data_IF_978807097371
#
_entry.id   IF_978807097371
#
_cell.length_a   1.000
_cell.length_b   1.000
_cell.length_c   1.000
_cell.angle_alpha   90.00
_cell.angle_beta   90.00
_cell.angle_gamma   90.00
#
_symmetry.space_group_name_H-M   'P 1'
#
loop_
_entity.id
_entity.type
_entity.pdbx_description
1 polymer ?
#
# COMPACT_ATOMS: atom_id res chain seq x y z
N UNK A 1 16.48 26.57 24.63
CA UNK A 1 16.61 25.37 23.92
C UNK A 1 16.77 24.40 25.04
N UNK A 2 16.29 24.28 26.14
CA UNK A 2 16.78 23.23 27.10
C UNK A 2 15.66 22.45 27.48
N UNK A 3 14.49 22.70 27.02
CA UNK A 3 13.17 21.91 27.20
C UNK A 3 13.07 20.15 26.89
N UNK A 4 13.96 19.99 25.29
CA UNK A 4 13.78 18.91 24.59
C UNK A 4 14.68 17.84 24.85
N UNK A 5 15.45 18.27 26.04
CA UNK A 5 16.72 17.42 25.77
C UNK A 5 16.27 15.96 26.87
N UNK A 6 15.29 15.85 27.70
CA UNK A 6 14.56 14.93 28.17
C UNK A 6 13.05 14.34 27.99
N UNK A 7 12.66 14.98 27.15
CA UNK A 7 11.59 14.89 26.55
C UNK A 7 11.12 13.37 26.22
N UNK A 8 10.43 12.45 26.52
CA UNK A 8 10.11 10.75 26.24
C UNK A 8 9.11 11.09 24.86
N UNK A 9 9.16 10.53 23.69
CA UNK A 9 7.76 10.33 22.57
C UNK A 9 7.59 9.11 22.43
N UNK A 10 7.24 8.83 21.49
CA UNK A 10 7.00 7.44 20.99
C UNK A 10 6.97 7.51 19.57
N UNK A 11 7.58 6.76 18.44
CA UNK A 11 7.38 6.81 17.03
C UNK A 11 6.60 5.99 16.44
N UNK A 12 5.52 6.14 15.49
CA UNK A 12 4.81 5.39 14.22
C UNK A 12 5.95 5.34 13.27
N UNK A 13 5.83 4.17 12.43
CA UNK A 13 6.72 3.84 11.33
C UNK A 13 5.45 3.22 10.44
N UNK A 14 5.11 3.79 8.87
CA UNK A 14 4.06 3.41 8.14
C UNK A 14 5.22 3.29 7.09
N UNK A 15 5.16 1.88 6.54
CA UNK A 15 6.26 1.50 5.46
C UNK A 15 5.25 0.55 4.24
N UNK A 16 4.90 1.19 3.31
CA UNK A 16 3.95 0.82 2.34
C UNK A 16 5.05 0.19 1.44
N UNK A 17 4.45 0.15 0.05
CA UNK A 17 4.79 -0.52 -1.32
C UNK A 17 5.56 0.88 -1.69
N UNK A 18 4.85 2.00 -1.82
CA UNK A 18 5.40 3.03 -2.64
C UNK A 18 5.35 4.60 -1.38
N UNK A 19 5.27 4.83 -0.34
CA UNK A 19 6.15 5.66 0.42
C UNK A 19 6.50 4.89 1.96
N UNK A 20 7.48 5.84 2.77
CA UNK A 20 7.73 5.49 4.15
C UNK A 20 7.56 6.86 4.97
N UNK A 21 6.74 6.30 6.28
CA UNK A 21 6.66 7.52 7.01
C UNK A 21 7.25 7.43 8.16
N UNK A 22 7.41 8.35 8.76
CA UNK A 22 7.85 8.47 9.93
C UNK A 22 7.22 9.47 10.90
N UNK A 23 6.25 9.36 12.13
CA UNK A 23 6.01 10.01 13.07
C UNK A 23 5.89 9.85 14.27
N UNK A 24 6.87 11.26 15.01
CA UNK A 24 7.15 10.79 16.42
C UNK A 24 6.22 12.21 17.01
N UNK A 25 5.54 11.21 18.15
CA UNK A 25 4.71 12.27 19.25
C UNK A 25 4.71 11.96 20.35
N UNK A 26 4.76 13.45 21.61
CA UNK A 26 4.69 13.00 22.40
C UNK A 26 3.45 12.02 22.97
N UNK A 27 4.02 11.94 24.28
CA UNK A 27 3.42 10.88 25.34
C UNK A 27 1.69 11.15 25.17
N UNK A 28 1.17 12.60 25.21
CA UNK A 28 -0.05 13.14 25.11
C UNK A 28 -0.87 13.06 23.46
N UNK A 29 -0.08 12.45 22.51
CA UNK A 29 -0.59 12.45 21.15
C UNK A 29 -0.02 13.66 20.04
N UNK A 30 0.57 14.72 20.88
CA UNK A 30 1.18 16.04 20.10
C UNK A 30 2.20 15.75 18.85
N UNK A 31 2.04 16.36 17.41
CA UNK A 31 2.86 15.82 16.69
C UNK A 31 4.29 16.05 17.29
N UNK A 32 5.24 15.83 17.10
CA UNK A 32 7.17 16.81 16.95
C UNK A 32 7.84 16.53 16.14
N UNK A 33 7.56 15.40 15.28
CA UNK A 33 7.92 15.68 14.07
C UNK A 33 7.32 14.33 12.95
N UNK A 34 7.89 14.66 11.52
CA UNK A 34 7.49 13.89 10.34
C UNK A 34 8.31 13.98 9.48
N UNK A 35 8.45 12.78 9.00
CA UNK A 35 9.22 12.72 7.93
C UNK A 35 8.68 11.66 6.55
N UNK A 36 8.73 11.71 5.15
CA UNK A 36 8.60 11.19 4.22
C UNK A 36 9.54 10.67 3.30
N UNK A 37 9.96 9.40 2.91
CA UNK A 37 10.79 9.37 1.77
C UNK A 37 10.26 8.08 1.33
N UNK A 38 11.74 7.78 0.45
CA UNK A 38 10.80 6.62 -0.30
C UNK A 38 10.91 5.38 0.32
N UNK A 39 10.55 4.36 -0.38
CA UNK A 39 9.78 3.45 -0.28
C UNK A 39 11.06 2.55 0.80
N UNK A 40 10.59 1.54 1.66
CA UNK A 40 11.74 0.99 2.42
C UNK A 40 11.17 -0.70 2.52
N UNK A 41 11.62 -1.45 1.53
CA UNK A 41 10.73 -2.78 1.68
C UNK A 41 12.04 -3.94 0.95
N UNK A 42 11.95 -4.72 2.18
CA UNK A 42 12.79 -5.59 2.29
C UNK A 42 12.74 -6.62 0.91
N UNK A 43 11.58 -6.72 0.52
CA UNK A 43 12.12 -7.75 -1.02
C UNK A 43 12.66 -7.07 -2.68
N UNK A 44 12.71 -6.00 -2.20
CA UNK A 44 13.69 -5.04 -3.34
C UNK A 44 14.81 -4.09 -2.99
N UNK A 45 15.10 -3.94 -1.39
CA UNK A 45 16.33 -3.30 -1.32
C UNK A 45 16.96 -4.77 -0.21
N UNK A 46 18.13 -4.84 -0.49
CA UNK A 46 19.52 -5.13 0.28
C UNK A 46 19.11 -4.48 1.80
N UNK A 47 19.54 -5.32 3.43
CA UNK A 47 19.10 -4.99 4.49
C UNK A 47 20.23 -3.96 4.47
N UNK A 48 21.30 -3.36 4.16
CA UNK A 48 22.09 -2.19 4.69
C UNK A 48 21.84 -1.03 3.77
N UNK A 49 21.12 -0.92 2.50
CA UNK A 49 20.34 0.09 2.34
C UNK A 49 18.91 0.05 3.06
N UNK A 50 18.38 -0.46 3.13
CA UNK A 50 17.54 -0.43 3.85
C UNK A 50 17.15 0.31 5.48
N UNK A 51 18.00 -0.33 5.96
CA UNK A 51 19.02 0.61 7.59
C UNK A 51 19.20 1.79 6.94
N UNK A 52 20.14 2.38 6.01
CA UNK A 52 20.24 3.53 5.48
C UNK A 52 19.69 4.44 5.34
N UNK A 53 18.16 3.85 4.86
CA UNK A 53 17.05 4.74 4.56
C UNK A 53 15.91 4.78 5.80
N UNK A 54 15.50 4.12 6.46
CA UNK A 54 15.24 3.79 7.87
C UNK A 54 15.94 4.83 9.21
N UNK A 55 17.43 4.67 9.00
CA UNK A 55 18.25 5.46 9.53
C UNK A 55 17.90 7.10 9.59
N UNK A 56 18.46 7.46 8.31
CA UNK A 56 18.15 8.60 7.25
C UNK A 56 17.02 9.43 7.77
N UNK A 57 15.48 8.81 7.19
CA UNK A 57 14.72 9.63 7.80
C UNK A 57 14.48 9.57 9.35
N UNK A 58 14.57 8.80 10.05
CA UNK A 58 14.55 8.54 11.25
C UNK A 58 15.40 9.86 11.97
N UNK A 59 16.77 10.31 11.82
CA UNK A 59 17.25 11.34 11.23
C UNK A 59 16.59 12.34 11.61
N UNK A 60 16.40 12.66 10.27
CA UNK A 60 15.28 13.72 9.81
C UNK A 60 14.27 13.98 10.82
N UNK A 61 13.41 12.89 11.12
CA UNK A 61 12.38 13.13 11.71
C UNK A 61 12.43 13.57 13.73
N UNK A 62 13.78 13.16 14.00
CA UNK A 62 14.09 13.38 14.84
C UNK A 62 14.48 14.87 15.35
N UNK A 63 15.37 15.23 14.09
CA UNK A 63 16.20 16.88 14.30
C UNK A 63 14.86 17.90 14.18
N UNK A 64 13.88 17.68 13.58
CA UNK A 64 12.67 18.56 13.82
C UNK A 64 12.28 18.81 15.29
N UNK A 65 12.38 18.37 15.91
CA UNK A 65 12.33 19.00 17.56
C UNK A 65 13.09 18.51 18.48
N UNK A 66 14.46 17.93 17.78
CA UNK A 66 15.71 17.99 18.75
C UNK A 66 15.88 16.55 19.88
N UNK A 67 15.24 15.60 19.23
CA UNK A 67 14.68 14.44 19.93
C UNK A 67 15.89 13.47 20.01
N UNK A 68 16.35 12.58 20.87
CA UNK A 68 16.93 11.92 21.36
C UNK A 68 16.68 10.33 21.03
N UNK A 69 17.37 9.30 20.71
CA UNK A 69 16.88 8.20 20.52
C UNK A 69 16.80 7.24 22.00
N UNK A 70 17.86 7.98 22.58
CA UNK A 70 17.51 7.18 24.09
C UNK A 70 16.31 7.72 24.71
N UNK A 71 15.53 8.53 24.19
CA UNK A 71 14.44 8.68 24.77
C UNK A 71 13.28 8.26 24.18
N UNK A 72 13.64 7.57 23.08
CA UNK A 72 12.30 7.06 22.38
C UNK A 72 11.41 5.68 23.43
N UNK A 73 10.25 5.98 23.94
CA UNK A 73 9.35 5.12 24.66
C UNK A 73 8.81 3.88 24.13
N UNK A 74 8.60 3.57 22.84
CA UNK A 74 8.30 2.74 21.70
C UNK A 74 8.27 3.13 20.60
N UNK A 75 8.63 2.15 20.07
CA UNK A 75 8.67 2.30 18.52
C UNK A 75 7.56 1.47 17.56
N UNK A 76 6.70 1.62 17.07
CA UNK A 76 5.26 0.70 16.53
C UNK A 76 5.83 1.10 15.06
N UNK A 77 5.76 -0.25 14.13
CA UNK A 77 6.16 0.03 12.82
C UNK A 77 5.29 -1.33 12.69
N UNK A 78 4.31 -0.26 11.24
CA UNK A 78 3.56 -1.31 9.84
C UNK A 78 4.25 -1.52 8.85
N UNK A 79 4.65 -2.60 8.39
CA UNK A 79 5.78 -2.61 7.21
C UNK A 79 4.73 -3.74 6.13
N UNK A 80 4.95 -3.57 4.76
CA UNK A 80 4.54 -4.51 3.86
C UNK A 80 5.73 -5.39 3.72
N UNK A 81 4.95 -6.67 3.09
CA UNK A 81 5.80 -7.44 2.50
C UNK A 81 6.38 -8.38 3.62
N UNK A 82 5.61 -8.39 4.77
CA UNK A 82 5.94 -9.33 6.21
C UNK A 82 5.10 -10.54 5.78
N UNK A 83 5.60 -11.30 4.86
CA UNK A 83 4.29 -12.65 4.20
C UNK A 83 4.89 -13.71 4.72
N UNK A 84 6.14 -13.94 5.81
CA UNK A 84 6.64 -15.22 6.34
C UNK A 84 6.99 -14.83 7.67
N UNK A 85 7.32 -16.00 8.49
CA UNK A 85 8.06 -15.78 9.90
C UNK A 85 9.49 -15.11 9.65
N UNK A 86 9.88 -15.75 8.95
CA UNK A 86 11.38 -15.26 8.40
C UNK A 86 11.73 -13.59 8.27
N UNK A 87 10.61 -13.18 7.33
CA UNK A 87 10.37 -11.24 7.25
C UNK A 87 10.16 -10.64 8.11
N UNK A 88 8.77 -11.55 9.09
CA UNK A 88 9.19 -10.92 10.43
C UNK A 88 10.60 -10.30 11.20
N UNK A 89 10.92 -12.05 11.39
CA UNK A 89 12.55 -12.10 12.26
C UNK A 89 13.12 -11.19 11.71
N UNK A 90 13.24 -11.07 10.58
CA UNK A 90 14.62 -9.99 9.88
C UNK A 90 14.25 -8.43 10.21
N UNK A 91 13.06 -8.06 10.21
CA UNK A 91 12.52 -6.85 10.18
C UNK A 91 12.34 -6.55 11.50
N UNK A 92 12.50 -7.39 12.68
CA UNK A 92 12.06 -7.12 14.37
C UNK A 92 13.47 -7.16 14.44
N UNK A 93 14.35 -7.58 14.07
CA UNK A 93 16.14 -7.21 14.08
C UNK A 93 16.41 -6.52 13.44
N UNK A 94 16.16 -5.49 12.76
CA UNK A 94 16.44 -4.07 11.99
C UNK A 94 15.71 -3.43 12.72
N UNK A 95 14.34 -3.17 13.13
CA UNK A 95 13.89 -2.03 13.71
C UNK A 95 14.36 -2.20 15.30
N UNK A 96 14.22 -3.17 16.07
CA UNK A 96 15.19 -3.45 17.56
C UNK A 96 16.75 -2.91 17.12
N UNK A 97 17.64 -3.13 16.21
CA UNK A 97 18.56 -2.25 16.16
C UNK A 97 18.46 -0.56 15.80
N UNK A 98 17.79 -0.43 15.25
CA UNK A 98 17.43 1.53 15.34
C UNK A 98 17.19 1.75 16.29
N UNK A 99 15.42 1.02 16.89
CA UNK A 99 15.17 1.58 18.32
C UNK A 99 16.63 1.86 19.57
N UNK A 100 17.18 0.69 19.47
CA UNK A 100 18.01 0.50 20.15
C UNK A 100 17.81 -0.57 21.76
N UNK A 101 18.62 -0.97 22.10
CA UNK A 101 18.60 -1.74 22.93
C UNK A 101 17.14 -1.96 23.88
N UNK A 102 17.40 -1.16 24.45
CA UNK A 102 15.82 -0.59 25.98
C UNK A 102 14.57 -0.43 25.37
N UNK A 103 14.28 0.17 23.45
CA UNK A 103 12.97 0.47 22.99
C UNK A 103 12.56 -0.74 22.91
N UNK A 104 10.75 -0.86 23.09
CA UNK A 104 10.31 -1.90 22.85
C UNK A 104 9.60 -1.73 21.71
N UNK A 105 9.68 -2.83 20.63
CA UNK A 105 9.36 -2.77 19.15
C UNK A 105 7.96 -3.15 18.84
N UNK A 106 7.02 -2.73 18.67
CA UNK A 106 5.64 -3.32 17.91
C UNK A 106 6.08 -3.61 16.49
N UNK A 107 5.79 -4.78 15.66
CA UNK A 107 6.12 -4.71 14.23
C UNK A 107 4.64 -5.57 13.76
N UNK A 108 4.21 -5.13 12.50
CA UNK A 108 2.81 -5.75 12.29
C UNK A 108 2.97 -5.62 10.92
N UNK A 109 1.87 -6.57 10.02
CA UNK A 109 1.85 -5.83 8.25
C UNK A 109 1.12 -4.69 8.57
N UNK A 110 1.55 -3.54 7.39
CA UNK A 110 1.11 -2.52 6.76
C UNK A 110 -0.69 -2.44 7.49
N UNK A 111 -0.91 -3.44 6.72
CA UNK A 111 -2.81 -3.30 6.60
C UNK A 111 -3.26 -3.92 8.33
N UNK A 112 -2.52 -4.38 9.45
CA UNK A 112 -2.70 -4.37 10.25
C UNK A 112 -2.70 -3.38 11.41
N UNK A 113 -1.39 -2.55 10.67
CA UNK A 113 -1.49 -1.36 11.55
C UNK A 113 -2.80 -0.27 11.12
N UNK A 114 -2.86 -0.14 9.68
CA UNK A 114 -4.30 0.14 9.29
C UNK A 114 -5.45 -0.21 9.95
N UNK A 115 -5.43 -1.63 10.09
CA UNK A 115 -7.06 -2.35 10.57
C UNK A 115 -7.07 -1.75 11.96
N UNK A 116 -5.76 -1.79 12.80
CA UNK A 116 -6.08 -1.26 14.39
C UNK A 116 -6.62 0.38 14.23
N UNK A 117 -5.19 0.78 13.52
CA UNK A 117 -5.97 2.81 13.10
C UNK A 117 -7.21 3.14 13.41
N UNK A 118 -8.07 2.42 12.46
CA UNK A 118 -9.94 2.33 11.44
C UNK A 118 -10.40 2.02 12.72
N UNK A 119 -10.07 0.73 12.94
CA UNK A 119 -11.13 -0.08 13.89
C UNK A 119 -11.05 0.02 15.26
N UNK A 120 -10.09 0.38 16.06
CA UNK A 120 -9.62 0.40 17.44
C UNK A 120 -9.37 -1.22 17.61
N UNK A 121 -9.31 -1.94 16.85
CA UNK A 121 -8.32 -3.14 16.67
C UNK A 121 -9.53 -4.62 16.96
N UNK A 122 -10.92 -4.36 16.74
CA UNK A 122 -11.87 -5.23 16.28
C UNK A 122 -12.57 -4.47 14.86
N UNK A 123 -13.01 -5.87 14.23
CA UNK A 123 -14.06 -5.49 13.17
C UNK A 123 -13.41 -6.00 11.66
N UNK A 124 -13.86 -5.34 10.89
CA UNK A 124 -12.95 -5.60 9.27
C UNK A 124 -12.36 -4.26 8.65
N UNK A 125 -11.66 -4.58 8.43
CA UNK A 125 -11.31 -2.89 7.27
C UNK A 125 -10.88 -3.70 5.59
N UNK A 126 -11.72 -3.22 4.74
CA UNK A 126 -11.23 -3.45 3.41
C UNK A 126 -9.92 -2.31 3.07
N UNK A 127 -8.82 -2.73 2.85
CA UNK A 127 -8.09 -2.10 1.90
C UNK A 127 -8.22 -2.03 0.45
N UNK A 128 -8.64 -1.55 -1.05
CA UNK A 128 -8.29 -1.17 -1.61
C UNK A 128 -7.55 -0.02 -2.49
N UNK A 129 -6.59 -0.36 -2.95
CA UNK A 129 -5.73 0.63 -3.28
C UNK A 129 -4.83 0.05 -5.18
N UNK A 130 -3.53 0.00 -4.73
CA UNK A 130 -2.46 -0.17 -6.14
C UNK A 130 -3.01 -2.07 -6.07
N UNK A 131 -3.08 -2.17 -4.59
CA UNK A 131 -3.24 -4.16 -4.34
C UNK A 131 -4.92 -3.89 -3.87
N UNK A 132 -5.57 -4.95 -3.50
CA UNK A 132 -6.54 -5.29 -2.45
C UNK A 132 -6.01 -6.28 -1.38
N UNK A 133 -6.99 -5.95 -0.49
CA UNK A 133 -6.96 -7.13 0.46
C UNK A 133 -8.05 -6.34 1.91
N UNK A 134 -8.43 -7.18 2.69
CA UNK A 134 -9.09 -7.60 3.31
C UNK A 134 -8.76 -7.98 5.18
N UNK A 135 -8.49 -7.33 5.93
CA UNK A 135 -8.31 -7.78 7.37
C UNK A 135 -8.94 -7.79 8.31
N UNK A 136 -9.03 -8.34 9.14
CA UNK A 136 -10.06 -8.71 10.16
C UNK A 136 -9.77 -9.20 11.25
N UNK A 137 -10.50 -8.94 12.76
CA UNK A 137 -10.40 -9.20 14.33
C UNK A 137 -11.61 -9.24 14.88
N UNK A 138 -11.81 -10.66 15.28
CA UNK A 138 -13.13 -10.50 15.93
C UNK A 138 -12.94 -10.22 17.82
N UNK A 139 -14.17 -10.49 18.13
CA UNK A 139 -13.78 -9.54 19.72
C UNK A 139 -13.36 -10.67 20.68
N UNK A 140 -12.88 -12.19 20.05
CA UNK A 140 -12.87 -13.19 20.54
C UNK A 140 -10.86 -13.09 20.27
N UNK A 141 -10.42 -12.23 19.83
CA UNK A 141 -9.43 -11.86 19.55
C UNK A 141 -8.54 -12.56 18.60
N UNK A 142 -9.63 -13.89 17.66
CA UNK A 142 -9.63 -14.40 16.66
C UNK A 142 -9.59 -13.07 15.08
N UNK A 143 -8.15 -13.27 14.30
CA UNK A 143 -7.38 -12.48 13.55
C UNK A 143 -7.68 -13.29 11.67
N UNK A 144 -8.17 -12.76 10.78
CA UNK A 144 -8.02 -13.16 9.84
C UNK A 144 -7.68 -12.42 8.43
N UNK A 145 -7.30 -12.80 7.38
CA UNK A 145 -7.02 -11.99 6.26
C UNK A 145 -7.30 -12.66 4.86
N UNK A 146 -8.16 -11.84 3.95
CA UNK A 146 -8.66 -11.96 2.56
C UNK A 146 -7.81 -11.48 1.53
N UNK A 147 -7.42 -12.02 0.84
CA UNK A 147 -6.37 -11.63 -0.58
C UNK A 147 -5.28 -10.86 0.08
N UNK A 148 -4.39 -9.86 -0.47
CA UNK A 148 -3.40 -9.45 -0.63
C UNK A 148 -2.04 -10.35 -0.80
N UNK A 149 -2.11 -11.36 -1.63
CA UNK A 149 -1.22 -12.03 -2.47
C UNK A 149 -0.46 -11.72 -2.96
N UNK A 150 1.07 -11.93 -3.14
CA UNK A 150 1.93 -11.15 -3.67
C UNK A 150 1.81 -11.68 -5.08
N UNK A 151 2.20 -10.95 -5.81
CA UNK A 151 1.79 -11.42 -7.46
C UNK A 151 0.06 -10.76 -8.32
N UNK A 152 -0.25 -10.01 -8.58
CA UNK A 152 -1.50 -9.73 -9.28
C UNK A 152 -2.15 -11.27 -9.94
N UNK A 153 -1.28 -12.10 -10.63
CA UNK A 153 -2.04 -13.41 -10.95
C UNK A 153 -2.72 -13.94 -9.77
N UNK A 154 -2.35 -13.59 -8.33
CA UNK A 154 -2.97 -14.57 -7.19
C UNK A 154 -3.92 -13.74 -6.48
N UNK A 155 -4.19 -12.33 -6.88
CA UNK A 155 -5.11 -11.65 -5.70
C UNK A 155 -5.09 -10.26 -6.55
N UNK A 156 -5.33 -9.13 -5.90
CA UNK A 156 -5.55 -7.46 -6.25
C UNK A 156 -7.30 -7.74 -7.18
N UNK A 157 -8.28 -8.37 -6.83
CA UNK A 157 -9.11 -8.50 -7.92
C UNK A 157 -9.87 -7.17 -7.10
N UNK A 158 -10.56 -6.20 -8.31
CA UNK A 158 -10.92 -5.11 -7.71
C UNK A 158 -9.89 -3.58 -7.57
N UNK A 159 -9.06 -3.86 -7.24
CA UNK A 159 -7.86 -3.03 -7.26
C UNK A 159 -7.87 -1.98 -8.27
N UNK A 160 -7.01 -1.01 -7.36
CA UNK A 160 -6.48 0.17 -8.84
C UNK A 160 -5.79 -0.85 -9.93
N UNK A 161 -4.86 -2.11 -9.76
CA UNK A 161 -3.79 -2.85 -10.85
C UNK A 161 -5.22 -3.57 -11.34
N UNK A 162 -6.41 -3.94 -11.34
CA UNK A 162 -7.18 -4.75 -11.55
C UNK A 162 -7.79 -4.16 -12.82
N UNK A 163 -8.35 -3.38 -11.78
CA UNK A 163 -8.79 -1.66 -12.78
C UNK A 163 -8.41 -1.59 -13.88
N UNK A 164 -7.03 -1.74 -13.90
CA UNK A 164 -6.23 -1.38 -15.16
C UNK A 164 -6.31 -1.91 -16.17
N UNK A 165 -5.81 -2.73 -15.40
CA UNK A 165 -5.95 -4.87 -16.64
C UNK A 165 -7.08 -5.20 -17.43
N UNK A 166 -8.19 -4.57 -16.80
CA UNK A 166 -8.99 -4.34 -17.36
C UNK A 166 -9.40 -3.47 -18.26
N UNK A 167 -9.35 -2.24 -18.45
CA UNK A 167 -8.98 -0.94 -18.78
C UNK A 167 -8.59 -1.41 -20.13
N UNK A 168 -6.95 -1.92 -19.56
CA UNK A 168 -6.28 -2.28 -21.37
C UNK A 168 -6.89 -3.38 -22.03
N UNK A 169 -7.70 -4.93 -21.21
CA UNK A 169 -7.97 -5.97 -21.75
C UNK A 169 -9.38 -5.05 -22.96
N UNK A 170 -9.63 -4.27 -22.69
CA UNK A 170 -10.79 -3.84 -23.27
C UNK A 170 -10.55 -2.82 -24.41
N UNK A 171 -9.33 -1.94 -24.41
CA UNK A 171 -8.16 -1.86 -25.43
C UNK A 171 -8.27 -2.77 -26.62
N UNK A 172 -7.20 -3.76 -26.17
CA UNK A 172 -7.12 -4.88 -26.76
C UNK A 172 -8.63 -5.59 -27.80
N UNK A 173 -9.34 -5.60 -27.01
CA UNK A 173 -10.29 -5.72 -27.65
C UNK A 173 -11.66 -5.19 -28.81
N UNK A 174 -11.03 -3.51 -28.50
CA UNK A 174 -11.18 -2.77 -29.81
C UNK A 174 -10.47 -3.11 -31.04
N UNK A 175 -9.26 -2.68 -30.70
CA UNK A 175 -8.16 -2.49 -31.77
C UNK A 175 -8.39 -4.05 -32.51
N UNK A 176 -8.98 -5.42 -31.74
CA UNK A 176 -9.52 -6.19 -32.60
C UNK A 176 -10.72 -6.26 -33.24
N UNK A 177 -11.13 -4.64 -33.23
CA UNK A 177 -12.28 -4.75 -33.33
C UNK A 177 -14.02 -5.84 -32.63
N UNK A 178 -13.56 -6.06 -31.88
CA UNK A 178 -15.15 -6.98 -31.19
C UNK A 178 -15.88 -5.95 -29.98
N UNK A 179 -15.35 -4.93 -30.13
CA UNK A 179 -15.99 -3.63 -28.95
C UNK A 179 -15.91 -2.37 -29.48
N UNK A 180 -17.03 -1.65 -29.67
CA UNK A 180 -17.16 0.18 -30.31
C UNK A 180 -15.88 0.67 -28.91
N UNK A 181 -15.22 1.65 -29.91
CA UNK A 181 -14.92 2.24 -29.09
C UNK A 181 -15.19 3.24 -28.22
N UNK A 182 -14.94 3.69 -26.56
CA UNK A 182 -15.45 4.64 -25.61
C UNK A 182 -14.82 5.81 -25.52
N UNK A 183 -15.45 6.79 -24.82
CA UNK A 183 -14.72 7.56 -24.09
C UNK A 183 -13.28 7.42 -23.73
N UNK A 184 -13.77 6.20 -22.60
CA UNK A 184 -12.84 5.49 -21.69
C UNK A 184 -11.43 5.13 -22.66
N UNK A 185 -11.65 4.25 -24.05
CA UNK A 185 -10.99 3.72 -24.45
C UNK A 185 -10.27 4.77 -25.86
N UNK A 186 -10.87 5.79 -25.98
CA UNK A 186 -9.89 7.25 -26.45
C UNK A 186 -9.34 7.54 -25.48
N UNK A 187 -9.60 8.62 -24.23
CA UNK A 187 -8.32 8.33 -23.33
C UNK A 187 -7.39 7.89 -22.60
N UNK A 188 -7.62 6.63 -23.00
CA UNK A 188 -6.14 5.38 -22.79
C UNK A 188 -5.63 5.53 -23.94
N UNK A 189 -5.89 5.31 -24.95
CA UNK A 189 -4.92 5.26 -26.30
C UNK A 189 -4.24 6.88 -26.33
N UNK A 190 -5.00 8.06 -26.21
CA UNK A 190 -4.34 9.10 -25.97
C UNK A 190 -3.37 9.14 -25.19
N UNK A 191 -3.56 9.07 -23.78
CA UNK A 191 -2.17 8.62 -22.94
C UNK A 191 -1.21 7.82 -23.18
N UNK A 192 -1.47 7.10 -24.04
CA UNK A 192 -0.45 5.74 -24.01
C UNK A 192 0.24 5.84 -25.27
N UNK A 193 -0.46 6.60 -26.29
CA UNK A 193 -0.01 6.45 -27.67
C UNK A 193 -0.30 5.38 -28.71
N UNK A 194 -1.45 4.61 -27.83
CA UNK A 194 -1.71 3.91 -28.90
C UNK A 194 -2.82 4.08 -30.01
N UNK A 195 -2.25 3.84 -31.46
CA UNK A 195 -3.18 4.06 -32.46
C UNK A 195 -3.76 2.95 -33.32
N UNK A 196 -2.39 1.38 -33.06
CA UNK A 196 -3.07 0.50 -33.79
C UNK A 196 -2.67 -0.62 -32.95
N UNK A 197 -2.49 -1.64 -33.23
CA UNK A 197 -2.06 -3.45 -32.32
C UNK A 197 -0.76 -3.25 -32.17
N UNK A 198 -0.08 -2.56 -32.74
CA UNK A 198 1.68 -3.00 -33.00
C UNK A 198 1.69 -1.98 -31.70
N UNK A 199 1.57 -0.75 -31.57
CA UNK A 199 1.71 0.22 -30.52
C UNK A 199 1.35 -0.46 -29.03
N UNK A 200 0.09 -1.30 -29.05
CA UNK A 200 0.09 -2.26 -27.63
C UNK A 200 1.06 -3.18 -27.37
N UNK A 201 1.29 -3.48 -28.73
CA UNK A 201 2.09 -4.92 -28.43
C UNK A 201 3.53 -4.60 -28.30
N UNK A 202 3.87 -3.28 -28.88
CA UNK A 202 5.42 -2.84 -28.61
C UNK A 202 5.54 -3.03 -27.15
N UNK A 203 3.95 -1.64 -26.86
CA UNK A 203 4.42 -1.20 -25.00
C UNK A 203 4.78 -2.87 -23.89
N UNK A 204 3.48 -4.09 -24.55
CA UNK A 204 3.51 -5.24 -23.54
C UNK A 204 4.99 -5.61 -23.50
N UNK A 205 5.78 -5.68 -24.96
CA UNK A 205 6.92 -6.23 -25.05
C UNK A 205 8.24 -5.60 -24.65
N UNK A 206 8.27 -4.72 -25.21
CA UNK A 206 9.59 -3.71 -24.44
C UNK A 206 9.51 -2.80 -23.41
N UNK A 207 8.25 -2.53 -22.99
CA UNK A 207 8.31 -1.64 -21.65
C UNK A 207 8.06 -2.95 -20.47
N UNK A 208 7.71 -4.43 -20.51
CA UNK A 208 6.95 -4.89 -19.75
C UNK A 208 5.89 -4.12 -19.19
N UNK A 209 4.59 -3.98 -19.48
CA UNK A 209 3.71 -3.23 -18.71
C UNK A 209 2.97 -3.78 -17.30
N UNK A 210 3.22 -2.99 -16.46
CA UNK A 210 2.92 -3.50 -15.25
C UNK A 210 1.40 -1.85 -14.35
N UNK A 211 0.53 -3.42 -14.39
CA UNK A 211 -0.26 -2.58 -14.53
C UNK A 211 -0.70 -1.01 -13.07
N UNK A 212 0.04 -2.24 -12.21
CA UNK A 212 0.40 -1.29 -10.95
C UNK A 212 1.34 0.30 -11.12
N UNK A 213 2.08 0.10 -12.07
CA UNK A 213 2.82 1.56 -12.75
C UNK A 213 1.63 2.15 -13.48
N UNK A 214 0.73 2.18 -13.52
CA UNK A 214 -0.55 2.81 -14.35
C UNK A 214 -1.48 3.30 -13.59
N UNK A 215 -1.18 3.90 -12.57
CA UNK A 215 -2.73 4.37 -11.37
C UNK A 215 -2.91 5.47 -12.00
N UNK A 216 -2.16 6.51 -12.97
CA UNK A 216 -3.96 7.11 -13.76
C UNK A 216 -4.92 6.37 -14.59
N UNK A 217 -4.57 5.09 -15.06
CA UNK A 217 -5.79 4.74 -15.87
C UNK A 217 -6.70 4.40 -14.87
N UNK A 218 -7.07 3.72 -13.69
CA UNK A 218 -7.85 3.48 -12.93
C UNK A 218 -8.59 4.69 -12.68
N UNK A 219 -8.32 6.13 -12.25
CA UNK A 219 -8.42 7.22 -12.66
C UNK A 219 -9.09 8.29 -13.53
N UNK A 220 -8.51 7.37 -14.89
CA UNK A 220 -9.46 7.85 -16.33
C UNK A 220 -10.83 6.71 -16.29
N UNK A 221 -10.94 5.96 -15.91
CA UNK A 221 -12.38 4.84 -15.96
C UNK A 221 -13.12 5.29 -15.00
N UNK A 222 -12.83 6.03 -13.88
CA UNK A 222 -13.77 6.15 -12.70
C UNK A 222 -14.19 7.79 -13.54
N UNK A 223 -13.56 8.63 -14.23
CA UNK A 223 -13.94 9.48 -14.88
C UNK A 223 -14.67 9.70 -15.55
N UNK A 224 -14.56 8.32 -16.92
CA UNK A 224 -15.02 7.87 -17.92
C UNK A 224 -16.84 7.13 -17.12
N UNK A 225 -16.54 6.27 -16.70
CA UNK A 225 -17.92 6.20 -15.40
C UNK A 225 -18.75 7.09 -15.20
N UNK A 226 -18.63 8.29 -14.68
CA UNK A 226 -18.85 9.33 -13.95
C UNK A 226 -19.75 9.91 -14.98
N UNK A 227 -19.39 10.05 -16.77
CA UNK A 227 -19.47 10.89 -18.14
C UNK A 227 -19.94 9.38 -18.45
N UNK A 228 -20.48 8.56 -17.92
CA UNK A 228 -21.79 7.40 -19.13
C UNK A 228 -20.99 6.39 -19.26
N UNK A 229 -20.00 6.54 -19.61
CA UNK A 229 -19.59 5.20 -20.19
C UNK A 229 -19.69 3.74 -19.70
N UNK A 230 -20.45 3.55 -20.61
CA UNK A 230 -21.03 1.59 -20.57
C UNK A 230 -20.18 0.87 -19.71
N UNK A 231 -18.77 0.67 -20.76
CA UNK A 231 -17.41 -0.24 -20.24
C UNK A 231 -16.75 -0.16 -19.03
N UNK A 232 -16.38 1.48 -18.75
CA UNK A 232 -15.85 1.94 -17.48
C UNK A 232 -17.00 1.48 -16.01
N UNK A 233 -18.17 1.74 -16.33
CA UNK A 233 -19.47 1.57 -15.19
C UNK A 233 -19.23 -0.53 -15.23
N UNK A 234 -19.29 -1.28 -16.37
CA UNK A 234 -19.12 -2.43 -15.91
C UNK A 234 -17.85 -2.73 -15.48
N UNK A 235 -16.64 -2.24 -15.30
CA UNK A 235 -15.02 -2.76 -15.02
C UNK A 235 -15.34 -2.00 -13.30
N UNK A 236 -16.28 -0.92 -13.22
CA UNK A 236 -16.25 -0.59 -11.71
C UNK A 236 -17.16 -1.59 -10.49
N UNK A 237 -18.08 -2.04 -11.75
CA UNK A 237 -19.24 -2.85 -10.99
C UNK A 237 -18.49 -4.31 -10.86
N UNK A 238 -17.93 -4.77 -11.76
CA UNK A 238 -17.12 -6.12 -11.47
C UNK A 238 -15.92 -5.82 -10.52
N UNK A 239 -15.42 -4.90 -10.27
CA UNK A 239 -14.68 -4.79 -9.17
C UNK A 239 -15.20 -4.63 -8.01
N UNK A 240 -16.32 -3.79 -7.59
CA UNK A 240 -16.80 -3.56 -6.71
C UNK A 240 -17.78 -4.94 -5.99
N UNK A 241 -17.72 -6.37 -6.91
CA UNK A 241 -18.08 -7.16 -6.47
C UNK A 241 -17.01 -8.22 -6.20
N UNK A 242 -15.82 -8.39 -6.89
CA UNK A 242 -14.62 -8.58 -6.27
C UNK A 242 -14.21 -7.98 -4.77
N UNK A 243 -14.26 -7.14 -4.54
CA UNK A 243 -14.33 -6.46 -2.81
C UNK A 243 -15.09 -6.94 -2.39
N UNK A 244 -16.37 -7.09 -2.57
CA UNK A 244 -17.53 -7.34 -1.98
C UNK A 244 -17.47 -9.18 -1.31
N UNK A 245 -16.86 -9.61 -2.45
CA UNK A 245 -16.40 -11.22 -2.23
C UNK A 245 -15.26 -11.33 -1.24
N UNK A 246 -14.16 -10.29 -0.97
CA UNK A 246 -13.32 -10.63 -0.42
C UNK A 246 -13.63 -10.57 0.99
N UNK A 247 -14.67 -9.76 1.50
CA UNK A 247 -15.24 -9.04 2.64
C UNK A 247 -15.81 -9.98 3.29
N UNK A 248 -16.51 -11.27 2.39
CA UNK A 248 -17.81 -12.44 3.00
C UNK A 248 -16.80 -13.64 3.08
N UNK A 249 -15.44 -13.96 2.48
CA UNK A 249 -14.56 -14.39 2.53
C UNK A 249 -13.61 -14.48 4.27
N UNK A 250 -13.43 -13.17 4.33
CA UNK A 250 -13.12 -13.35 5.60
C UNK A 250 -13.94 -13.36 6.75
N UNK A 251 -15.45 -13.26 6.14
CA UNK A 251 -16.90 -13.25 7.55
C UNK A 251 -16.68 -15.09 7.98
N UNK A 252 -16.28 -15.76 6.89
CA UNK A 252 -15.90 -17.42 6.92
C UNK A 252 -14.71 -17.15 7.96
N UNK A 253 -13.78 -16.80 7.78
CA UNK A 253 -12.59 -16.81 8.57
C UNK A 253 -12.71 -16.70 9.79
N UNK A 254 -13.24 -15.20 10.09
CA UNK A 254 -13.65 -15.02 11.55
C UNK A 254 -14.81 -15.90 12.48
#
# INVERSE_FOLDING_TARGET
MTEFKDMKFVIGVDSGGTHYRIKACDLSGKCLGYTEGAPANHHYLNPEEMKLRIEGSLADCLGQFGGRIENLCMLVCGTTGIDSKEDYRRLMELYTGIGGSSCPVILMNDAELAHYTVTGGEGVLLISGTGSIVTGKNKNGKTARAGGWPLAILGDEGSGTWVTKMALRHVGRWLDEAVEKTVMTERICDLLGIREREDLIAMALESGINPANLPQLGKLVNEAAEEGDPYAKEILAEAAHHLAALIRDIGYAL
#
